data_IF_248962038898
#
_entry.id   IF_248962038898
#
_cell.length_a   1.000
_cell.length_b   1.000
_cell.length_c   1.000
_cell.angle_alpha   90.00
_cell.angle_beta   90.00
_cell.angle_gamma   90.00
#
_symmetry.space_group_name_H-M   'P 1'
#
loop_
_entity.id
_entity.type
_entity.pdbx_description
1 polymer ?
#
# COMPACT_ATOMS: atom_id res chain seq x y z
N UNK A 1 13.03 -2.76 -15.73
CA UNK A 1 13.60 -2.95 -14.55
C UNK A 1 12.23 -2.69 -13.43
N UNK A 2 12.33 -3.74 -12.86
CA UNK A 2 11.31 -3.56 -11.42
C UNK A 2 11.90 -2.43 -10.69
N UNK A 3 10.87 -1.75 -9.85
CA UNK A 3 10.87 -0.90 -8.47
C UNK A 3 11.33 -1.70 -7.39
N UNK A 4 12.23 -1.17 -6.61
CA UNK A 4 12.32 -1.40 -5.57
C UNK A 4 11.50 -0.63 -4.78
N UNK A 5 10.78 -1.22 -3.61
CA UNK A 5 10.37 -0.22 -2.43
C UNK A 5 11.22 0.53 -1.99
N UNK A 6 11.05 2.01 -0.93
CA UNK A 6 12.30 2.57 -0.72
C UNK A 6 10.90 3.22 0.42
N UNK A 7 12.11 3.78 1.76
CA UNK A 7 11.28 3.79 2.97
C UNK A 7 10.05 5.22 2.82
N UNK A 8 9.09 4.87 2.88
CA UNK A 8 7.92 5.69 2.55
C UNK A 8 7.05 5.72 2.09
N UNK A 9 7.86 4.98 0.82
CA UNK A 9 6.87 4.27 -0.25
C UNK A 9 4.98 3.98 0.25
N UNK A 10 4.21 3.80 -0.79
CA UNK A 10 3.00 3.26 -0.73
C UNK A 10 3.27 1.90 -1.56
N UNK A 11 2.97 0.56 -1.02
CA UNK A 11 3.22 -1.00 -1.55
C UNK A 11 1.43 -1.32 -1.37
N UNK A 12 1.77 -2.28 -2.52
CA UNK A 12 0.63 -2.90 -2.23
C UNK A 12 0.70 -4.35 -1.80
N UNK A 13 0.31 -5.10 -0.47
CA UNK A 13 0.90 -5.73 -0.34
C UNK A 13 -0.15 -6.90 0.30
N UNK A 14 0.61 -8.46 0.02
CA UNK A 14 -0.73 -9.38 0.81
C UNK A 14 0.08 -9.74 2.39
N UNK A 15 -1.31 -10.41 2.94
CA UNK A 15 -0.93 -10.56 4.24
C UNK A 15 -2.09 -11.87 5.08
N UNK A 16 -1.85 -12.66 4.94
CA UNK A 16 -2.96 -13.63 4.97
C UNK A 16 -3.81 -14.08 3.50
N UNK A 17 -4.86 -13.75 3.84
CA UNK A 17 -6.29 -13.51 2.43
C UNK A 17 -6.95 -12.24 2.26
N UNK A 18 -5.79 -11.41 2.89
CA UNK A 18 -6.30 -9.94 2.36
C UNK A 18 -5.23 -9.19 2.15
N UNK A 19 -5.75 -8.25 0.68
CA UNK A 19 -4.34 -7.64 0.04
C UNK A 19 -4.97 -6.21 0.45
N UNK A 20 -3.73 -5.25 0.71
CA UNK A 20 -4.16 -4.24 1.67
C UNK A 20 -2.88 -2.92 0.70
N UNK A 21 -3.23 -1.47 0.38
CA UNK A 21 -1.75 -0.75 0.63
C UNK A 21 -1.28 -0.41 2.07
N UNK A 22 -0.14 -0.41 2.26
CA UNK A 22 0.47 -0.05 3.05
C UNK A 22 1.68 0.73 3.02
N UNK A 23 1.91 1.69 3.70
CA UNK A 23 3.20 2.64 3.88
C UNK A 23 4.49 2.29 4.37
N UNK A 24 5.15 1.87 3.53
CA UNK A 24 6.56 0.88 3.79
C UNK A 24 7.53 2.22 4.95
N UNK A 25 7.83 1.69 6.63
CA UNK A 25 7.93 2.00 7.43
C UNK A 25 9.33 1.55 8.48
N UNK A 26 10.18 1.32 8.49
CA UNK A 26 11.25 0.95 8.84
C UNK A 26 11.52 -0.85 8.45
N UNK A 27 10.92 -1.54 9.24
CA UNK A 27 10.48 -3.44 8.37
C UNK A 27 8.86 -3.83 8.55
N UNK A 28 8.28 -2.92 8.51
CA UNK A 28 6.41 -2.74 8.72
C UNK A 28 6.06 -1.62 8.01
N UNK A 29 4.79 -2.55 7.42
CA UNK A 29 3.79 -1.63 6.61
C UNK A 29 2.73 -0.80 7.56
N UNK A 30 2.74 0.14 7.41
CA UNK A 30 1.64 1.43 8.19
C UNK A 30 0.23 1.13 7.17
N UNK A 31 -0.91 0.22 7.38
CA UNK A 31 -2.12 0.71 6.85
C UNK A 31 -2.89 2.22 6.43
N UNK A 32 -3.72 2.04 6.16
CA UNK A 32 -4.93 4.01 5.44
C UNK A 32 -5.45 3.67 6.89
N UNK A 33 -5.55 2.55 7.70
CA UNK A 33 -6.37 2.69 9.07
C UNK A 33 -5.64 2.61 10.31
N UNK A 34 -4.05 2.77 9.61
CA UNK A 34 -3.21 2.69 11.00
C UNK A 34 -2.95 1.60 11.53
N UNK A 35 -3.26 0.22 10.71
CA UNK A 35 -2.55 -0.87 11.56
C UNK A 35 -1.34 -1.15 11.11
N UNK A 36 -0.30 -1.90 12.15
CA UNK A 36 0.81 -2.07 11.94
C UNK A 36 0.57 -3.78 10.90
N UNK A 37 1.67 -3.45 10.10
CA UNK A 37 1.22 -5.28 9.88
C UNK A 37 3.02 -5.37 9.26
N UNK A 38 3.11 -6.65 10.17
CA UNK A 38 4.97 -6.93 10.13
C UNK A 38 4.63 -8.17 10.13
N UNK A 39 6.11 -9.14 9.61
CA UNK A 39 6.29 -10.91 9.82
C UNK A 39 7.07 -11.03 8.29
N UNK A 40 6.98 -12.28 8.36
CA UNK A 40 7.55 -12.73 6.78
C UNK A 40 6.52 -13.14 6.16
N UNK A 41 5.20 -13.50 6.75
CA UNK A 41 4.37 -13.61 6.12
C UNK A 41 3.53 -12.44 4.76
N UNK A 42 4.49 -11.65 5.14
CA UNK A 42 3.72 -10.39 3.94
C UNK A 42 4.37 -10.06 2.96
N UNK A 43 3.78 -10.38 1.53
CA UNK A 43 4.52 -10.23 0.25
C UNK A 43 4.16 -9.19 -0.33
N UNK A 44 5.29 -8.23 -0.76
CA UNK A 44 4.87 -7.03 -1.68
C UNK A 44 4.65 -7.23 -2.82
N UNK A 45 3.63 -6.68 -3.79
CA UNK A 45 3.32 -7.08 -5.22
C UNK A 45 3.92 -5.81 -6.09
N UNK A 46 4.02 -4.71 -5.14
CA UNK A 46 4.74 -3.54 -5.91
C UNK A 46 4.48 -1.84 -5.37
N UNK A 47 5.30 -1.04 -5.66
CA UNK A 47 5.19 0.31 -5.13
C UNK A 47 4.27 1.29 -5.89
N UNK A 48 3.06 1.63 -5.36
CA UNK A 48 2.34 2.44 -6.13
C UNK A 48 3.28 3.42 -6.75
N UNK A 49 2.94 4.22 -8.16
CA UNK A 49 3.55 5.08 -8.89
C UNK A 49 2.80 6.39 -8.52
N UNK A 50 1.21 6.29 -8.85
CA UNK A 50 0.58 7.20 -9.32
C UNK A 50 -1.05 6.99 -8.28
N UNK A 51 -1.71 7.82 -7.57
CA UNK A 51 -2.92 7.99 -6.97
C UNK A 51 -3.46 8.77 -7.95
N UNK A 52 -4.67 8.39 -8.43
CA UNK A 52 -5.60 9.02 -9.60
C UNK A 52 -6.84 9.34 -8.78
N UNK A 53 -7.02 10.19 -8.48
CA UNK A 53 -8.86 10.64 -7.69
C UNK A 53 -9.50 11.69 -9.09
N UNK A 54 -10.64 11.28 -9.60
CA UNK A 54 -11.75 12.19 -10.70
C UNK A 54 -12.77 13.10 -9.02
N UNK A 55 -12.05 14.24 -9.15
CA UNK A 55 -13.23 14.99 -8.76
C UNK A 55 -14.50 15.52 -9.81
N UNK A 56 -14.15 14.99 -11.03
CA UNK A 56 -15.50 15.52 -11.69
C UNK A 56 -16.73 15.25 -11.67
N UNK A 57 -16.61 13.90 -11.18
CA UNK A 57 -17.39 12.83 -11.20
C UNK A 57 -18.07 12.85 -9.34
N UNK A 58 -19.20 14.02 -8.70
CA UNK A 58 -19.64 13.77 -7.85
C UNK A 58 -20.20 13.04 -6.62
N UNK A 59 -20.82 12.33 -8.34
CA UNK A 59 -21.66 10.92 -7.72
C UNK A 59 -20.82 9.87 -7.87
N UNK A 60 -19.29 9.79 -7.56
CA UNK A 60 -18.59 8.50 -7.03
C UNK A 60 -17.89 8.61 -6.00
N UNK A 61 -18.20 7.72 -5.41
CA UNK A 61 -17.80 6.96 -3.78
C UNK A 61 -16.48 7.92 -3.75
N UNK A 62 -16.02 8.38 -2.82
CA UNK A 62 -14.80 8.55 -2.23
C UNK A 62 -13.69 7.50 -1.18
#
# INVERSE_FOLDING_TARGET
MSLRPEQGDIVLIRYGEMMDFGKLQGRSFITREGEVVEGEDVEVFGVVTFTVNDLRRDDSPV
#
